data_IF_809065786666
#
_entry.id   IF_809065786666
#
_cell.length_a   1.000
_cell.length_b   1.000
_cell.length_c   1.000
_cell.angle_alpha   90.00
_cell.angle_beta   90.00
_cell.angle_gamma   90.00
#
_symmetry.space_group_name_H-M   'P 1'
#
loop_
_entity.id
_entity.type
_entity.pdbx_description
1 polymer ?
#
# COMPACT_ATOMS: atom_id res chain seq x y z
N UNK A 1 -2.86 14.24 4.21
CA UNK A 1 -2.47 12.77 5.41
C UNK A 1 -1.33 12.70 4.65
N UNK A 2 -0.15 12.65 5.61
CA UNK A 2 1.03 11.90 4.86
C UNK A 2 0.56 10.38 5.69
N UNK A 3 1.30 9.50 4.65
CA UNK A 3 1.53 7.99 4.33
C UNK A 3 1.68 7.42 5.96
N UNK A 4 2.70 8.13 6.60
CA UNK A 4 2.83 7.32 7.92
C UNK A 4 1.72 7.69 9.23
N UNK A 5 1.00 8.90 8.64
CA UNK A 5 -0.09 9.20 9.72
C UNK A 5 -1.58 8.16 8.93
N UNK A 6 -1.46 7.70 7.97
CA UNK A 6 -2.24 6.49 7.66
C UNK A 6 -2.38 5.36 8.30
N UNK A 7 -0.36 4.79 7.83
CA UNK A 7 -0.35 3.46 8.82
C UNK A 7 -0.42 3.70 10.36
N UNK A 8 0.46 4.77 10.76
CA UNK A 8 -0.08 4.76 12.53
C UNK A 8 -1.54 4.42 12.90
N UNK A 9 -2.17 5.09 12.13
CA UNK A 9 -4.15 5.06 12.15
C UNK A 9 -4.86 3.35 11.82
N UNK A 10 -3.82 2.61 10.78
CA UNK A 10 -4.26 1.17 10.73
C UNK A 10 -3.18 0.35 11.83
N UNK A 11 -2.36 1.05 12.54
CA UNK A 11 -1.56 0.26 13.65
C UNK A 11 -2.52 0.52 14.75
N UNK A 12 -2.70 1.57 15.38
CA UNK A 12 -3.22 2.06 16.28
C UNK A 12 -4.75 1.25 16.48
N UNK A 13 -5.45 0.96 15.70
CA UNK A 13 -6.77 0.31 15.39
C UNK A 13 -6.91 -1.48 15.20
N UNK A 14 -5.87 -1.64 15.02
CA UNK A 14 -5.23 -3.34 15.11
C UNK A 14 -6.10 -3.91 16.90
N UNK A 15 -5.53 -3.08 17.50
CA UNK A 15 -5.84 -3.56 19.32
C UNK A 15 -6.99 -3.79 19.05
N UNK A 16 -8.33 -2.76 18.58
CA UNK A 16 -9.57 -3.44 18.51
C UNK A 16 -9.89 -4.31 18.90
N UNK A 17 -9.79 -5.04 17.38
CA UNK A 17 -9.96 -6.51 17.06
C UNK A 17 -10.04 -7.66 17.65
N UNK A 18 -10.75 -8.56 17.96
CA UNK A 18 -10.95 -10.12 18.55
C UNK A 18 -9.57 -10.91 17.01
N UNK A 19 -9.08 -11.83 17.92
CA UNK A 19 -8.65 -12.94 16.96
C UNK A 19 -9.31 -13.24 15.70
N UNK A 20 -10.59 -13.56 16.24
CA UNK A 20 -11.59 -14.64 15.24
C UNK A 20 -12.20 -13.25 14.71
N UNK A 21 -12.68 -11.38 14.99
CA UNK A 21 -12.51 -10.97 14.05
C UNK A 21 -12.01 -10.39 12.78
N UNK A 22 -10.54 -10.44 12.99
CA UNK A 22 -9.48 -10.59 12.39
C UNK A 22 -9.60 -11.63 11.08
N UNK A 23 -9.95 -12.55 11.52
CA UNK A 23 -10.34 -14.24 10.52
C UNK A 23 -11.75 -14.07 9.88
N UNK A 24 -12.45 -13.28 10.16
CA UNK A 24 -14.36 -13.50 10.09
C UNK A 24 -13.84 -12.70 8.44
N UNK A 25 -14.58 -13.90 7.86
CA UNK A 25 -15.11 -14.13 6.21
C UNK A 25 -16.81 -13.58 6.28
N UNK A 26 -17.04 -12.63 6.02
CA UNK A 26 -18.16 -12.51 5.62
C UNK A 26 -18.83 -13.08 5.18
N UNK A 27 -18.46 -13.60 3.13
CA UNK A 27 -18.99 -13.66 2.38
C UNK A 27 -17.61 -14.83 1.25
N UNK A 28 -18.13 -14.97 -0.02
CA UNK A 28 -16.90 -15.87 -0.62
C UNK A 28 -16.09 -14.79 -0.92
N UNK A 29 -16.39 -13.90 -1.77
CA UNK A 29 -15.62 -12.66 -2.74
C UNK A 29 -15.15 -11.69 -1.59
N UNK A 30 -15.75 -11.43 -0.23
CA UNK A 30 -15.16 -10.36 1.00
C UNK A 30 -14.39 -10.71 1.64
N UNK A 31 -13.15 -9.96 1.74
CA UNK A 31 -11.84 -10.59 2.46
C UNK A 31 -12.17 -10.21 4.13
N UNK A 32 -11.55 -11.05 4.96
CA UNK A 32 -11.84 -10.23 6.39
C UNK A 32 -10.99 -9.00 6.47
N UNK A 33 -10.55 -8.96 7.78
CA UNK A 33 -10.29 -7.14 7.85
C UNK A 33 -8.30 -7.63 7.88
N UNK A 34 -8.35 -9.10 8.65
CA UNK A 34 -6.69 -9.30 8.62
C UNK A 34 -6.36 -9.41 7.13
N UNK A 35 -7.14 -10.28 6.07
CA UNK A 35 -6.60 -9.88 4.37
C UNK A 35 -6.49 -8.78 4.13
N UNK A 36 -6.97 -7.61 4.72
CA UNK A 36 -7.01 -6.30 4.46
C UNK A 36 -5.70 -5.61 4.66
N UNK A 37 -5.46 -6.00 6.47
CA UNK A 37 -3.94 -5.56 6.86
C UNK A 37 -2.95 -6.09 6.22
N UNK A 38 -2.95 -7.54 5.71
CA UNK A 38 -2.06 -8.45 5.11
C UNK A 38 -1.68 -7.93 3.87
N UNK A 39 -2.94 -7.25 2.67
CA UNK A 39 -2.45 -6.16 1.41
C UNK A 39 -1.88 -5.28 1.79
N UNK A 40 -2.47 -4.55 2.61
CA UNK A 40 -1.71 -3.02 2.58
C UNK A 40 -0.64 -3.25 3.10
N UNK A 41 -0.22 -4.12 3.76
CA UNK A 41 1.21 -4.22 4.11
C UNK A 41 2.33 -4.94 3.04
N UNK A 42 1.66 -5.86 2.53
CA UNK A 42 2.50 -6.18 1.43
C UNK A 42 2.83 -5.28 0.40
N UNK A 43 1.77 -4.98 0.41
CA UNK A 43 1.83 -3.89 -1.18
C UNK A 43 2.48 -2.62 -0.92
N UNK A 44 2.78 -2.11 0.36
CA UNK A 44 3.25 -0.46 0.79
C UNK A 44 4.97 -1.63 0.86
N UNK A 45 5.10 -2.51 1.16
CA UNK A 45 6.38 -2.91 0.85
C UNK A 45 6.90 -3.07 -0.33
N UNK A 46 6.11 -3.78 -1.52
CA UNK A 46 6.77 -3.80 -2.72
C UNK A 46 6.80 -2.02 -3.50
N UNK A 47 5.89 -1.07 -2.96
CA UNK A 47 6.17 -0.16 -3.38
C UNK A 47 7.68 0.55 -2.69
N UNK A 48 7.94 0.14 -1.50
CA UNK A 48 9.78 0.44 -0.80
C UNK A 48 10.23 0.35 -1.85
N UNK A 49 10.11 -1.40 -1.76
CA UNK A 49 11.31 -2.29 -2.59
C UNK A 49 11.79 -1.69 -3.72
N UNK A 50 10.67 -1.01 -4.84
CA UNK A 50 10.54 -0.27 -6.31
C UNK A 50 11.13 1.14 -5.85
N UNK A 51 11.26 1.55 -4.68
CA UNK A 51 11.70 2.59 -4.01
C UNK A 51 13.05 2.61 -3.85
N UNK A 52 13.28 1.63 -3.53
CA UNK A 52 14.75 1.76 -3.10
C UNK A 52 15.60 1.08 -4.43
N UNK A 53 15.42 0.53 -5.34
CA UNK A 53 15.55 0.15 -6.20
C UNK A 53 15.97 1.65 -7.13
N UNK A 54 15.19 2.59 -6.69
CA UNK A 54 15.53 3.81 -7.61
C UNK A 54 16.03 4.59 -6.96
N UNK A 55 16.21 4.35 -5.51
CA UNK A 55 17.24 4.95 -4.80
C UNK A 55 19.16 4.55 -5.22
N UNK A 56 18.84 3.08 -5.78
CA UNK A 56 20.16 2.40 -5.94
C UNK A 56 20.39 2.63 -7.13
N UNK A 57 19.99 3.05 -8.05
CA UNK A 57 20.05 2.93 -9.65
C UNK A 57 21.05 4.18 -9.96
N UNK A 58 21.73 3.90 -11.32
CA UNK A 58 23.12 4.83 -11.60
C UNK A 58 22.43 5.20 -13.07
N UNK A 59 21.51 4.59 -13.73
CA UNK A 59 20.95 4.76 -14.90
C UNK A 59 19.55 5.69 -15.14
N UNK A 60 19.34 6.83 -15.73
CA UNK A 60 18.51 7.59 -16.62
C UNK A 60 17.06 6.69 -16.94
N UNK A 61 16.24 7.05 -16.68
CA UNK A 61 14.98 6.25 -17.25
C UNK A 61 14.20 7.74 -18.02
N UNK A 62 14.21 8.00 -19.53
CA UNK A 62 13.08 9.30 -20.29
C UNK A 62 11.87 9.29 -19.71
N UNK A 63 11.53 7.75 -20.31
CA UNK A 63 10.21 7.25 -19.74
C UNK A 63 9.32 7.71 -18.82
N UNK A 64 7.91 8.04 -18.61
CA UNK A 64 7.12 8.69 -17.94
C UNK A 64 5.77 7.65 -17.37
N UNK A 65 4.87 7.81 -16.54
CA UNK A 65 3.91 7.42 -16.50
C UNK A 65 2.64 7.07 -17.64
N UNK A 66 2.28 6.46 -17.46
CA UNK A 66 0.80 5.89 -18.30
C UNK A 66 0.35 7.38 -18.06
N UNK A 67 -1.37 7.32 -19.45
CA UNK A 67 -2.00 8.41 -19.01
C UNK A 67 -2.72 7.93 -17.99
N UNK A 68 -3.23 6.93 -17.36
CA UNK A 68 -3.95 6.81 -16.23
C UNK A 68 -3.24 6.72 -15.10
N UNK A 69 -1.64 6.78 -15.10
CA UNK A 69 -1.07 6.74 -14.13
C UNK A 69 -0.75 8.43 -13.71
N UNK A 70 -0.71 9.05 -14.62
CA UNK A 70 -0.81 10.62 -14.40
C UNK A 70 -2.20 10.86 -13.67
N UNK A 71 -3.08 10.73 -14.66
CA UNK A 71 -4.54 11.08 -13.99
C UNK A 71 -4.58 10.44 -12.30
N UNK A 72 -4.06 9.55 -12.11
CA UNK A 72 -4.22 9.18 -10.37
C UNK A 72 -3.12 9.71 -9.94
N UNK A 73 -2.74 10.50 -10.36
CA UNK A 73 -1.01 11.31 -9.36
C UNK A 73 -2.02 12.62 -9.16
N UNK A 74 -2.51 13.13 -10.28
CA UNK A 74 -3.33 14.89 -10.46
C UNK A 74 -4.59 14.48 -9.37
N UNK A 75 -5.51 13.11 -9.83
CA UNK A 75 -6.37 13.22 -8.62
C UNK A 75 -6.04 13.06 -7.23
N UNK A 76 -5.28 13.12 -6.76
CA UNK A 76 -4.07 12.38 -5.22
C UNK A 76 -4.79 11.15 -5.09
N UNK A 77 -5.21 10.05 -5.86
CA UNK A 77 -5.72 8.81 -5.53
C UNK A 77 -6.29 7.97 -6.22
N UNK A 78 -6.48 6.66 -5.80
CA UNK A 78 -7.30 6.00 -6.30
C UNK A 78 -8.56 6.19 -6.02
N UNK A 79 -9.53 5.85 -7.38
CA UNK A 79 -11.01 6.23 -7.49
C UNK A 79 -11.94 5.54 -6.45
N UNK A 80 -13.20 6.31 -6.16
CA UNK A 80 -13.66 5.81 -4.84
C UNK A 80 -14.66 4.35 -5.31
N UNK A 81 -14.13 3.75 -6.21
CA UNK A 81 -14.49 2.38 -6.84
C UNK A 81 -14.06 1.30 -6.31
N UNK A 82 -14.70 0.00 -6.42
CA UNK A 82 -14.16 -1.21 -6.22
C UNK A 82 -13.31 -1.54 -7.30
N UNK A 83 -11.87 -1.86 -7.12
CA UNK A 83 -10.83 -2.51 -8.28
C UNK A 83 -10.48 -3.62 -8.12
N UNK A 84 -11.08 -4.17 -8.99
CA UNK A 84 -10.64 -5.39 -9.63
C UNK A 84 -9.81 -5.78 -10.33
N UNK A 85 -8.75 -6.80 -9.98
CA UNK A 85 -7.67 -6.93 -10.63
C UNK A 85 -8.04 -8.37 -11.47
N UNK A 86 -7.22 -8.35 -12.84
CA UNK A 86 -7.65 -9.80 -13.35
C UNK A 86 -7.15 -11.37 -12.33
N UNK A 87 -8.08 -12.30 -12.18
CA UNK A 87 -8.16 -13.54 -11.67
C UNK A 87 -7.11 -13.81 -11.30
N UNK A 88 -6.07 -13.50 -12.76
CA UNK A 88 -4.81 -14.05 -12.39
C UNK A 88 -4.01 -13.71 -10.93
N UNK A 89 -3.88 -12.57 -11.24
CA UNK A 89 -3.64 -11.54 -10.02
C UNK A 89 -4.48 -11.28 -8.39
N UNK A 90 -5.41 -11.71 -8.34
CA UNK A 90 -6.83 -12.05 -7.72
C UNK A 90 -6.41 -12.75 -6.83
N UNK A 91 -5.66 -13.83 -6.32
CA UNK A 91 -5.42 -14.40 -5.39
C UNK A 91 -5.85 -13.52 -3.87
N UNK A 92 -6.09 -14.53 -2.95
CA UNK A 92 -6.68 -13.47 -1.49
C UNK A 92 -5.66 -13.62 -1.23
N UNK A 93 -5.32 -12.49 -0.11
CA UNK A 93 -4.08 -12.20 1.00
C UNK A 93 -4.24 -13.39 2.04
N UNK A 94 -3.14 -13.18 2.62
CA UNK A 94 -2.68 -13.95 3.87
C UNK A 94 -4.05 -13.70 5.01
N UNK A 95 -4.69 -14.94 5.57
CA UNK A 95 -5.59 -14.78 7.09
C UNK A 95 -5.14 -15.27 8.38
N UNK A 96 -3.90 -15.92 8.09
CA UNK A 96 -3.49 -16.64 9.19
C UNK A 96 -2.54 -16.22 10.34
N UNK A 97 -2.20 -14.68 9.96
CA UNK A 97 -1.32 -13.90 10.90
C UNK A 97 -2.20 -13.60 12.18
N UNK A 98 -1.33 -13.90 13.21
CA UNK A 98 -2.13 -13.20 14.09
C UNK A 98 -1.83 -11.85 14.37
N UNK A 99 -2.82 -11.09 15.63
CA UNK A 99 -2.64 -9.55 15.77
C UNK A 99 -1.22 -9.20 16.06
N UNK A 100 -0.50 -10.20 17.03
CA UNK A 100 1.21 -9.78 17.09
C UNK A 100 1.94 -9.80 16.07
N UNK A 101 1.63 -10.75 14.91
CA UNK A 101 2.31 -10.52 13.74
C UNK A 101 1.86 -9.48 12.90
N UNK A 102 0.76 -9.47 12.81
CA UNK A 102 0.36 -7.82 12.03
C UNK A 102 1.27 -6.69 11.92
N UNK A 103 1.12 -6.60 13.99
CA UNK A 103 1.84 -5.37 14.47
C UNK A 103 2.94 -5.00 14.26
N UNK A 104 3.74 -6.47 14.08
CA UNK A 104 5.36 -6.35 13.95
C UNK A 104 5.98 -6.09 12.74
N UNK A 105 4.83 -6.46 11.91
CA UNK A 105 4.73 -6.20 10.49
C UNK A 105 4.30 -4.59 10.47
N UNK A 106 3.36 -4.28 10.35
CA UNK A 106 3.04 -2.47 10.23
C UNK A 106 4.36 -1.69 11.32
N UNK A 107 4.65 -2.25 12.08
CA UNK A 107 5.93 -1.77 12.91
C UNK A 107 7.17 -1.52 11.69
N UNK A 108 7.46 -2.74 11.34
CA UNK A 108 8.65 -2.81 9.89
C UNK A 108 8.65 -1.89 9.10
N UNK A 109 7.07 -1.69 8.42
CA UNK A 109 6.53 -0.95 7.40
C UNK A 109 6.75 0.26 7.73
N UNK A 110 5.90 1.16 9.11
CA UNK A 110 6.30 2.38 9.64
C UNK A 110 7.94 2.81 9.27
N UNK A 111 8.70 2.10 9.99
CA UNK A 111 10.24 1.97 9.64
C UNK A 111 10.57 2.62 8.95
N UNK A 112 10.80 1.55 7.73
CA UNK A 112 10.80 1.78 6.41
C UNK A 112 10.42 2.75 5.90
N UNK A 113 9.44 3.16 6.01
CA UNK A 113 8.92 4.81 5.20
C UNK A 113 9.44 5.38 5.84
N UNK A 114 9.83 5.72 7.31
CA UNK A 114 10.22 7.16 8.19
C UNK A 114 11.87 6.92 7.23
N UNK A 115 12.19 6.23 6.85
CA UNK A 115 14.00 5.85 6.44
C UNK A 115 13.71 6.63 4.85
N UNK A 116 13.29 6.21 4.47
CA UNK A 116 12.91 7.13 3.05
C UNK A 116 12.36 8.14 3.01
N UNK A 117 11.02 8.75 3.84
CA UNK A 117 10.69 9.68 4.11
C UNK A 117 12.11 11.25 3.88
N UNK A 118 12.95 11.05 5.08
CA UNK A 118 14.05 11.60 4.99
C UNK A 118 14.90 11.39 3.99
N UNK A 119 14.96 10.94 2.77
CA UNK A 119 16.09 10.87 2.00
C UNK A 119 15.55 10.70 -0.10
N UNK A 120 14.09 10.75 0.32
CA UNK A 120 13.84 10.79 -1.08
C UNK A 120 13.83 12.01 -1.97
N UNK A 121 13.90 13.03 -1.21
CA UNK A 121 14.64 14.40 -2.03
C UNK A 121 15.75 14.14 -2.49
N UNK A 122 16.72 13.40 -2.09
CA UNK A 122 17.85 13.46 -2.50
C UNK A 122 18.17 12.57 -3.54
N UNK A 123 16.71 11.33 -3.62
CA UNK A 123 17.36 11.13 -4.95
C UNK A 123 16.71 11.49 -6.59
N UNK A 124 17.90 10.74 -7.62
CA UNK A 124 17.98 11.82 -8.61
C UNK A 124 16.03 11.39 -9.23
N UNK A 125 15.36 12.22 -9.35
CA UNK A 125 14.30 12.07 -9.97
C UNK A 125 13.80 11.61 -11.67
N UNK A 126 14.93 11.36 -12.05
CA UNK A 126 15.13 10.30 -13.28
C UNK A 126 15.47 9.20 -13.19
N UNK A 127 15.93 8.97 -12.16
CA UNK A 127 15.91 7.18 -11.60
C UNK A 127 14.51 6.56 -11.30
N UNK A 128 13.94 6.17 -12.55
CA UNK A 128 12.51 4.65 -12.22
C UNK A 128 12.68 3.74 -12.64
N UNK A 129 11.37 3.42 -11.85
CA UNK A 129 11.09 1.56 -12.39
C UNK A 129 9.66 1.64 -12.96
N UNK A 130 9.64 0.75 -13.53
CA UNK A 130 8.19 0.54 -14.36
C UNK A 130 6.93 -0.43 -13.34
N UNK A 131 6.23 0.73 -13.09
CA UNK A 131 5.01 -0.10 -12.61
C UNK A 131 3.91 -0.66 -14.02
N UNK A 132 3.47 -1.72 -13.88
CA UNK A 132 3.00 -2.04 -15.37
C UNK A 132 1.63 -1.97 -15.63
N UNK A 133 0.96 -0.84 -14.48
CA UNK A 133 -0.45 -0.11 -14.64
C UNK A 133 -0.40 1.61 -14.56
N UNK A 134 0.90 2.05 -13.99
CA UNK A 134 1.08 3.49 -13.87
C UNK A 134 2.31 4.07 -14.91
N UNK A 135 2.99 3.21 -15.47
CA UNK A 135 4.62 3.34 -15.91
C UNK A 135 5.36 3.56 -15.81
N UNK A 136 6.79 4.51 -15.59
CA UNK A 136 7.45 5.02 -14.85
C UNK A 136 7.50 5.94 -13.99
N UNK A 137 7.75 5.30 -12.59
CA UNK A 137 7.91 6.14 -11.57
C UNK A 137 9.14 6.09 -11.05
N UNK A 138 9.63 7.62 -10.24
CA UNK A 138 11.03 7.91 -9.50
C UNK A 138 10.03 7.76 -7.97
N UNK A 139 11.28 7.70 -7.28
CA UNK A 139 11.36 7.63 -5.91
C UNK A 139 10.59 7.87 -5.25
N UNK A 140 10.07 9.35 -5.27
CA UNK A 140 8.90 10.21 -4.70
C UNK A 140 7.56 9.98 -4.89
N UNK A 141 7.54 9.28 -6.32
CA UNK A 141 6.06 8.86 -6.58
C UNK A 141 5.99 7.08 -6.40
N UNK A 142 6.53 6.19 -5.85
CA UNK A 142 6.25 5.03 -5.66
C UNK A 142 6.14 5.68 -3.56
N UNK A 143 6.78 6.64 -3.46
CA UNK A 143 6.47 6.90 -1.42
C UNK A 143 5.06 6.95 -1.23
N UNK A 144 4.67 7.81 -2.52
CA UNK A 144 3.29 8.64 -2.85
C UNK A 144 2.45 7.75 -2.75
N UNK A 145 2.81 6.84 -3.37
CA UNK A 145 1.45 5.42 -3.99
C UNK A 145 1.41 4.65 -2.38
N UNK A 146 2.17 4.61 -1.48
CA UNK A 146 2.11 3.66 0.09
C UNK A 146 1.33 4.73 0.48
N UNK A 147 0.93 6.05 0.35
CA UNK A 147 -0.07 6.95 1.14
C UNK A 147 -1.35 6.58 0.18
N UNK A 148 -1.28 7.01 -0.91
CA UNK A 148 -2.62 6.52 -1.73
C UNK A 148 -3.39 5.62 -1.52
N UNK A 149 -2.70 4.35 -1.63
CA UNK A 149 -2.99 2.76 -1.30
C UNK A 149 -3.49 2.67 0.07
N UNK A 150 -2.59 2.62 0.86
CA UNK A 150 -2.90 3.13 2.57
C UNK A 150 -4.56 3.92 2.82
N UNK A 151 -4.52 4.77 2.18
CA UNK A 151 -5.54 6.09 2.30
C UNK A 151 -7.03 5.20 1.96
N UNK A 152 -7.08 4.59 0.65
CA UNK A 152 -7.77 4.10 -0.22
C UNK A 152 -8.38 2.88 0.64
N UNK A 153 -7.66 2.05 0.84
CA UNK A 153 -7.94 0.78 2.18
C UNK A 153 -8.84 1.17 3.10
N UNK A 154 -9.60 2.66 3.54
CA UNK A 154 -9.87 2.90 4.79
C UNK A 154 -11.48 2.91 4.33
N UNK A 155 -11.61 3.26 3.18
CA UNK A 155 -13.04 2.61 3.11
C UNK A 155 -13.90 1.23 3.18
N UNK A 156 -12.36 0.59 2.80
CA UNK A 156 -12.64 -0.76 2.66
C UNK A 156 -12.75 -1.42 4.22
N UNK A 157 -11.59 -1.14 4.77
CA UNK A 157 -11.54 -1.02 6.64
C UNK A 157 -13.19 -0.83 6.85
N UNK A 158 -13.93 0.26 6.79
CA UNK A 158 -15.49 0.69 6.98
C UNK A 158 -16.24 -0.27 6.61
N UNK A 159 -16.11 -0.63 5.72
CA UNK A 159 -17.27 -1.71 4.87
C UNK A 159 -17.17 -2.94 6.22
N UNK A 160 -15.56 -3.40 6.05
CA UNK A 160 -15.36 -4.71 6.69
C UNK A 160 -15.99 -4.66 8.35
N UNK A 161 -15.61 -3.58 8.58
CA UNK A 161 -16.34 -2.96 10.36
C UNK A 161 -17.41 -3.25 10.40
N UNK A 162 -18.06 -3.24 9.26
CA UNK A 162 -19.32 -2.92 9.15
C UNK A 162 -20.23 -5.05 9.37
N UNK A 163 -19.32 -5.46 9.72
CA UNK A 163 -19.79 -6.87 9.25
C UNK A 163 -19.21 -8.00 10.92
N UNK A 164 -18.68 -7.01 11.74
CA UNK A 164 -17.93 -7.63 12.70
C UNK A 164 -18.23 -7.04 14.14
#
# INVERSE_FOLDING_TARGET
MSGKRVLLTFKSELDKYSPEQLRYIHGETIWSIGQMYDHIILVAHEYLDNLEICAGSYQEQPLGKTLSGERLFEDGGFPPVKIRLPDEMNSPPNNSDSKEELLGRMEGLIERLEHFEVKVDLINPNYKVEHGGFGWLNAKEWLELVEMHSRHHLRQKKELESYI
#
